data_IF_153022516632
#
_entry.id   IF_153022516632
#
_cell.length_a   1.000
_cell.length_b   1.000
_cell.length_c   1.000
_cell.angle_alpha   90.00
_cell.angle_beta   90.00
_cell.angle_gamma   90.00
#
_symmetry.space_group_name_H-M   'P 1'
#
loop_
_entity.id
_entity.type
_entity.pdbx_description
1 polymer ?
#
# COMPACT_ATOMS: atom_id res chain seq x y z
N UNK A 1 -13.67 -11.97 6.37
CA UNK A 1 -12.16 -10.57 6.50
C UNK A 1 -12.74 -9.65 5.29
N UNK A 2 -12.13 -8.64 5.88
CA UNK A 2 -12.79 -7.16 4.57
C UNK A 2 -11.44 -6.27 5.02
N UNK A 3 -11.23 -5.35 3.89
CA UNK A 3 -10.23 -3.92 4.02
C UNK A 3 -10.81 -2.99 4.01
N UNK A 4 -10.02 -1.59 5.10
CA UNK A 4 -10.50 -1.12 5.39
C UNK A 4 -9.44 0.13 5.87
N UNK A 5 -9.34 1.27 5.65
CA UNK A 5 -8.37 2.37 6.18
C UNK A 5 -8.97 2.49 7.84
N UNK A 6 -7.92 2.82 8.26
CA UNK A 6 -8.79 3.80 10.11
C UNK A 6 -8.55 5.62 9.67
N UNK A 7 -9.91 5.68 10.48
CA UNK A 7 -9.62 7.04 10.15
C UNK A 7 -9.31 8.56 11.31
N UNK A 8 -8.71 7.69 12.19
CA UNK A 8 -7.48 8.73 13.01
C UNK A 8 -5.92 8.17 12.57
N UNK A 9 -5.46 8.81 12.28
CA UNK A 9 -3.86 8.69 11.49
C UNK A 9 -2.94 7.89 13.02
N UNK A 10 -3.14 8.63 14.05
CA UNK A 10 -2.32 8.14 15.46
C UNK A 10 -2.94 6.71 15.39
N UNK A 11 -4.27 6.22 15.69
CA UNK A 11 -4.57 4.74 15.50
C UNK A 11 -3.99 4.03 14.50
N UNK A 12 -4.35 4.52 13.47
CA UNK A 12 -3.51 3.62 12.43
C UNK A 12 -2.27 3.42 12.42
N UNK A 13 -1.08 4.12 12.51
CA UNK A 13 0.32 4.10 12.89
C UNK A 13 0.06 3.36 14.20
N UNK A 14 -0.24 3.15 15.03
CA UNK A 14 0.02 2.52 16.53
C UNK A 14 -0.14 1.33 16.01
N UNK A 15 -1.44 0.92 14.96
CA UNK A 15 -2.25 -0.36 14.63
C UNK A 15 -1.04 -1.16 13.88
N UNK A 16 -0.45 -0.57 12.67
CA UNK A 16 0.28 -0.88 11.98
C UNK A 16 1.81 -1.04 12.54
N UNK A 17 1.95 -0.26 13.51
CA UNK A 17 3.44 -0.85 13.92
C UNK A 17 2.93 -2.51 15.04
N UNK A 18 1.97 -2.37 15.60
CA UNK A 18 1.24 -4.01 16.19
C UNK A 18 1.46 -4.89 15.59
N UNK A 19 0.88 -4.82 14.13
CA UNK A 19 1.12 -5.89 13.01
C UNK A 19 2.28 -5.94 12.94
N UNK A 20 3.41 -4.90 12.43
CA UNK A 20 4.47 -5.32 11.94
C UNK A 20 6.01 -5.54 12.91
N UNK A 21 5.48 -4.78 13.94
CA UNK A 21 6.77 -5.46 14.58
C UNK A 21 7.76 -6.58 15.14
N UNK A 22 6.62 -7.75 14.99
CA UNK A 22 7.07 -8.86 15.06
C UNK A 22 7.75 -9.59 13.85
N UNK A 23 7.71 -9.15 12.46
CA UNK A 23 7.52 -9.20 10.80
C UNK A 23 9.13 -8.71 10.21
N UNK A 24 9.56 -9.99 9.84
CA UNK A 24 10.63 -9.38 9.51
C UNK A 24 10.53 -8.39 7.67
N UNK A 25 10.69 -7.49 7.31
CA UNK A 25 12.13 -7.20 7.34
C UNK A 25 11.81 -6.10 8.36
N UNK A 26 10.76 -5.89 8.88
CA UNK A 26 9.97 -4.34 9.59
C UNK A 26 10.60 -4.51 11.12
N UNK A 27 11.13 -5.80 11.66
CA UNK A 27 11.12 -5.91 13.05
C UNK A 27 12.97 -5.44 13.44
N UNK A 28 13.39 -5.20 11.94
CA UNK A 28 14.93 -4.87 12.15
C UNK A 28 15.02 -3.41 11.44
N UNK A 29 14.29 -2.75 11.62
CA UNK A 29 13.85 -1.20 11.04
C UNK A 29 14.26 -0.49 12.43
N UNK A 30 15.03 0.46 12.64
CA UNK A 30 14.74 1.70 13.42
C UNK A 30 13.82 1.99 13.67
N UNK A 31 13.14 2.53 15.30
CA UNK A 31 12.11 2.97 15.28
C UNK A 31 11.44 3.93 14.17
N UNK A 32 12.49 5.20 14.42
CA UNK A 32 12.31 6.28 13.24
C UNK A 32 12.13 5.91 12.47
N UNK A 33 12.36 4.71 11.61
CA UNK A 33 12.55 4.85 10.37
C UNK A 33 11.25 4.13 9.77
N UNK A 34 10.84 2.83 10.83
CA UNK A 34 9.20 2.08 10.86
C UNK A 34 8.74 3.49 10.38
N UNK A 35 9.05 4.06 11.58
CA UNK A 35 7.83 5.59 12.07
C UNK A 35 7.55 6.28 10.43
N UNK A 36 8.47 6.93 9.80
CA UNK A 36 8.79 7.28 8.70
C UNK A 36 7.90 6.69 7.44
N UNK A 37 8.34 5.29 7.56
CA UNK A 37 7.84 4.62 6.36
C UNK A 37 5.89 4.58 6.71
N UNK A 38 5.41 4.50 7.61
CA UNK A 38 4.40 4.78 8.14
C UNK A 38 3.26 5.64 8.40
N UNK A 39 4.01 6.93 8.57
CA UNK A 39 3.82 8.41 8.23
C UNK A 39 3.29 8.85 7.46
N UNK A 40 4.20 8.13 6.31
CA UNK A 40 4.37 8.83 4.59
C UNK A 40 3.02 7.86 3.80
N UNK A 41 2.99 6.39 4.31
CA UNK A 41 1.81 5.66 3.96
C UNK A 41 0.36 6.43 4.29
N UNK A 42 0.73 6.77 5.49
CA UNK A 42 -0.79 6.71 6.24
C UNK A 42 -1.43 8.78 6.01
N UNK A 43 -0.09 9.71 5.92
CA UNK A 43 -0.59 10.70 5.31
C UNK A 43 -1.14 11.04 3.85
N UNK A 44 -0.83 9.63 3.17
CA UNK A 44 -0.83 9.98 1.57
C UNK A 44 -2.21 9.32 1.11
N UNK A 45 -2.48 8.57 2.95
CA UNK A 45 -4.04 7.44 2.83
C UNK A 45 -4.01 6.52 1.63
N UNK A 46 -2.72 6.11 1.47
CA UNK A 46 -1.96 4.60 0.68
C UNK A 46 -1.56 3.83 1.50
N UNK A 47 -2.45 3.23 2.24
CA UNK A 47 -2.50 2.21 3.07
C UNK A 47 -3.71 1.77 3.36
N UNK A 48 -4.12 0.18 3.89
CA UNK A 48 -4.81 -0.84 3.81
C UNK A 48 -4.82 -1.69 4.91
N UNK A 49 -5.79 -2.21 5.86
CA UNK A 49 -5.62 -2.66 6.87
C UNK A 49 -6.69 -3.97 6.10
N UNK A 50 -6.00 -5.15 6.63
CA UNK A 50 -6.98 -6.76 6.45
C UNK A 50 -7.15 -6.77 7.87
N UNK A 51 -9.01 -7.25 8.08
CA UNK A 51 -9.31 -7.92 9.10
C UNK A 51 -9.90 -8.96 9.06
N UNK A 52 -9.50 -9.90 10.30
CA UNK A 52 -10.56 -11.26 10.20
C UNK A 52 -11.22 -10.80 11.50
N UNK A 53 -12.56 -10.67 11.31
CA UNK A 53 -13.65 -10.02 12.40
C UNK A 53 -13.00 -8.86 12.41
N UNK A 54 -13.04 -8.45 13.63
CA UNK A 54 -12.24 -7.63 14.26
C UNK A 54 -10.58 -6.89 14.42
N UNK A 55 -9.90 -8.28 13.86
CA UNK A 55 -8.74 -8.61 14.52
C UNK A 55 -7.74 -8.19 13.12
N UNK A 56 -6.75 -7.37 13.41
CA UNK A 56 -5.87 -6.90 12.03
C UNK A 56 -5.12 -7.92 11.73
N UNK A 57 -5.21 -8.55 10.44
CA UNK A 57 -4.09 -9.85 10.35
C UNK A 57 -3.22 -9.24 8.58
N UNK A 58 -3.59 -8.18 8.77
CA UNK A 58 -2.65 -7.96 7.42
C UNK A 58 -2.44 -6.23 7.41
N UNK A 59 -1.17 -5.72 6.68
CA UNK A 59 -1.23 -4.52 6.46
C UNK A 59 -0.30 -4.37 5.10
N UNK A 60 -0.88 -3.26 4.17
CA UNK A 60 -0.49 -2.85 3.03
C UNK A 60 -0.34 -1.43 2.80
N UNK A 61 1.20 -1.06 2.58
CA UNK A 61 1.02 0.48 2.38
C UNK A 61 2.26 0.61 0.93
N UNK A 62 1.86 1.76 0.12
CA UNK A 62 2.23 1.94 -1.20
C UNK A 62 2.16 2.86 -1.65
N UNK A 63 2.74 3.58 -2.68
CA UNK A 63 3.09 4.90 -3.46
C UNK A 63 2.98 4.73 -4.22
N UNK A 64 1.88 5.73 -5.26
CA UNK A 64 1.96 6.18 -6.45
C UNK A 64 2.54 7.01 -7.38
N UNK A 65 3.34 6.68 -7.88
CA UNK A 65 4.13 7.38 -8.57
C UNK A 65 4.49 7.12 -10.22
N UNK A 66 5.09 8.24 -10.53
CA UNK A 66 5.78 7.71 -12.09
C UNK A 66 6.64 6.79 -12.53
N UNK A 67 6.42 5.92 -13.79
CA UNK A 67 7.45 4.57 -13.88
C UNK A 67 8.34 4.91 -13.71
N UNK A 68 9.79 6.26 -14.51
CA UNK A 68 10.57 6.49 -14.18
C UNK A 68 10.99 6.62 -12.64
N UNK A 69 10.15 7.29 -11.35
CA UNK A 69 10.43 6.99 -10.33
C UNK A 69 10.10 5.48 -10.01
N UNK A 70 9.28 4.70 -10.08
CA UNK A 70 9.24 3.67 -9.50
C UNK A 70 10.51 2.68 -9.96
N UNK A 71 10.64 2.99 -11.18
CA UNK A 71 12.26 2.15 -11.81
C UNK A 71 13.60 2.91 -10.89
N UNK A 72 13.74 3.90 -10.81
CA UNK A 72 14.78 4.51 -10.45
C UNK A 72 15.06 4.22 -8.35
N UNK A 73 13.53 4.07 -8.03
CA UNK A 73 13.03 3.22 -6.33
C UNK A 73 14.10 2.12 -6.64
N UNK A 74 13.81 1.04 -7.56
CA UNK A 74 14.03 -0.49 -7.50
C UNK A 74 15.46 -0.68 -7.94
N UNK A 75 15.87 -0.04 -8.93
CA UNK A 75 17.07 -0.34 -9.84
C UNK A 75 18.02 0.46 -9.14
N UNK A 76 17.86 1.28 -8.59
CA UNK A 76 19.15 2.80 -8.69
C UNK A 76 18.90 3.04 -6.71
N UNK A 77 18.21 2.62 -6.32
CA UNK A 77 18.00 3.19 -4.41
C UNK A 77 17.54 4.35 -4.65
N UNK A 78 17.11 4.78 -5.52
CA UNK A 78 16.35 6.26 -4.88
C UNK A 78 15.45 5.88 -4.46
N UNK A 79 15.49 7.46 -3.07
CA UNK A 79 14.58 7.68 -2.31
C UNK A 79 13.61 8.43 -2.82
N UNK A 80 12.03 8.40 -3.16
CA UNK A 80 11.46 9.11 -3.62
C UNK A 80 10.97 10.46 -2.69
N UNK A 81 10.53 11.49 -2.89
CA UNK A 81 10.10 12.63 -2.19
C UNK A 81 8.78 12.44 -1.67
N UNK A 82 8.01 12.85 -0.61
CA UNK A 82 6.54 12.44 -0.37
C UNK A 82 5.64 13.06 -1.60
N UNK A 83 6.33 14.16 -2.27
CA UNK A 83 5.40 14.51 -3.76
C UNK A 83 5.37 13.34 -4.73
N UNK A 84 6.49 13.20 -5.00
CA UNK A 84 6.49 11.95 -6.11
C UNK A 84 5.96 10.76 -5.71
N UNK A 85 5.25 10.46 -4.60
CA UNK A 85 4.70 9.03 -3.96
C UNK A 85 3.18 9.41 -3.83
N UNK A 86 2.60 10.48 -4.51
CA UNK A 86 1.22 10.82 -4.37
C UNK A 86 0.71 10.62 -5.64
N UNK A 87 0.64 10.62 -6.76
CA UNK A 87 0.22 10.17 -7.95
C UNK A 87 0.61 9.73 -8.95
N UNK A 88 0.84 8.96 -10.30
CA UNK A 88 1.23 8.70 -11.23
C UNK A 88 0.65 7.02 -11.83
N UNK A 89 1.14 6.56 -12.69
CA UNK A 89 0.57 5.70 -13.25
C UNK A 89 1.19 4.13 -13.01
N UNK A 90 1.93 4.14 -11.77
CA UNK A 90 2.67 2.92 -11.39
C UNK A 90 2.22 2.78 -9.64
N UNK A 91 1.98 1.79 -9.17
CA UNK A 91 1.86 1.42 -7.87
C UNK A 91 2.82 0.62 -7.20
N UNK A 92 3.42 0.89 -6.36
CA UNK A 92 4.89 0.83 -5.77
C UNK A 92 3.99 0.31 -4.31
N UNK A 93 4.58 -1.25 -3.90
CA UNK A 93 4.78 -1.48 -2.61
C UNK A 93 6.04 -1.83 -1.82
N UNK A 94 5.08 -0.66 -0.81
CA UNK A 94 6.47 -0.66 0.11
C UNK A 94 6.44 -0.92 1.12
N UNK A 95 5.27 -1.71 1.89
CA UNK A 95 4.85 -2.47 3.35
C UNK A 95 3.77 -3.28 2.82
N UNK A 96 4.00 -4.55 2.87
CA UNK A 96 2.96 -5.83 2.25
C UNK A 96 3.41 -6.85 3.54
N UNK A 97 2.23 -7.25 4.20
CA UNK A 97 2.09 -8.13 5.39
C UNK A 97 1.01 -9.04 5.14
N UNK A 98 0.81 -9.91 5.63
CA UNK A 98 -0.43 -10.87 6.39
C UNK A 98 -0.34 -12.13 6.89
N UNK A 99 -1.15 -12.27 7.73
CA UNK A 99 -0.70 -13.40 8.78
C UNK A 99 -0.78 -14.69 7.96
N UNK A 100 -1.87 -15.25 7.32
CA UNK A 100 -1.79 -15.98 6.43
C UNK A 100 -2.14 -16.03 4.96
N UNK A 101 -2.00 -17.45 4.01
CA UNK A 101 -2.38 -17.80 2.63
C UNK A 101 -3.70 -16.28 2.43
N UNK A 102 -4.71 -16.76 3.18
CA UNK A 102 -6.19 -16.26 2.42
C UNK A 102 -6.22 -14.74 2.91
N UNK A 103 -5.22 -14.39 3.85
CA UNK A 103 -5.27 -13.15 4.01
C UNK A 103 -4.53 -12.03 2.67
N UNK A 104 -3.36 -12.69 2.71
CA UNK A 104 -2.42 -12.04 1.87
C UNK A 104 -3.06 -12.23 0.54
N UNK A 105 -4.02 -13.37 0.12
CA UNK A 105 -4.53 -13.28 -1.50
C UNK A 105 -5.53 -12.31 -1.46
N UNK A 106 -6.33 -12.29 0.03
CA UNK A 106 -7.22 -11.49 -0.08
C UNK A 106 -7.19 -9.85 0.19
N UNK A 107 -5.83 -8.98 0.70
CA UNK A 107 -5.37 -8.31 0.75
C UNK A 107 -5.20 -7.77 -1.09
N UNK A 108 -4.23 -9.08 -1.17
CA UNK A 108 -3.38 -8.37 -3.00
C UNK A 108 -4.91 -8.34 -3.79
N UNK A 109 -5.59 -9.11 -4.15
CA UNK A 109 -7.12 -8.65 -4.97
C UNK A 109 -7.67 -7.19 -4.40
N UNK A 110 -7.61 -7.44 -3.37
CA UNK A 110 -8.28 -6.03 -2.70
C UNK A 110 -7.42 -4.39 -3.52
N UNK A 111 -6.24 -4.94 -3.45
CA UNK A 111 -5.57 -3.62 -3.72
C UNK A 111 -5.53 -3.63 -5.22
N UNK A 112 -5.84 -4.31 -6.17
CA UNK A 112 -5.75 -4.71 -7.59
C UNK A 112 -7.04 -4.11 -7.85
N UNK A 113 -8.05 -4.35 -7.11
CA UNK A 113 -9.54 -3.61 -7.53
C UNK A 113 -9.27 -2.51 -7.70
N UNK A 114 -8.93 -1.48 -6.01
CA UNK A 114 -8.76 -0.26 -6.48
C UNK A 114 -7.61 0.53 -7.24
N UNK A 115 -7.05 -0.46 -7.93
CA UNK A 115 -5.70 0.35 -8.71
C UNK A 115 -5.92 -0.41 -10.43
N UNK A 116 -6.60 -0.67 -10.98
CA UNK A 116 -7.08 -1.21 -12.26
C UNK A 116 -5.94 -0.42 -13.22
N UNK A 117 -5.11 -1.41 -13.74
CA UNK A 117 -4.14 -0.88 -15.03
C UNK A 117 -3.03 0.02 -14.82
N UNK A 118 -2.85 -0.21 -13.11
CA UNK A 118 -1.47 0.23 -13.22
C UNK A 118 -0.53 -0.75 -12.76
N UNK A 119 0.51 -0.03 -13.53
CA UNK A 119 2.50 -1.00 -13.51
C UNK A 119 2.74 -1.10 -11.75
N UNK A 120 2.55 -2.33 -11.46
CA UNK A 120 2.81 -3.07 -10.33
C UNK A 120 4.32 -3.07 -9.89
N UNK A 121 5.11 -2.21 -9.10
CA UNK A 121 6.36 -2.63 -8.43
C UNK A 121 6.54 -2.93 -6.98
N UNK A 122 7.88 -3.84 -7.01
CA UNK A 122 7.87 -4.15 -5.46
C UNK A 122 9.15 -5.21 -5.58
N UNK A 123 9.49 -4.84 -3.81
CA UNK A 123 10.91 -5.75 -3.50
C UNK A 123 10.31 -6.40 -2.46
N UNK A 124 10.49 -8.05 -2.96
CA UNK A 124 10.09 -9.06 -2.22
C UNK A 124 11.60 -9.38 -0.95
N UNK A 125 11.90 -8.74 0.18
CA UNK A 125 12.58 -9.38 1.20
C UNK A 125 12.11 -10.75 1.60
N UNK A 126 12.60 -11.93 1.24
CA UNK A 126 12.92 -12.72 1.97
C UNK A 126 13.99 -13.07 3.13
N UNK A 127 14.22 -12.25 3.94
CA UNK A 127 15.65 -11.78 4.50
C UNK A 127 16.84 -11.97 4.01
N UNK A 128 17.79 -13.00 4.20
CA UNK A 128 18.95 -13.45 3.26
C UNK A 128 19.30 -13.29 1.95
N UNK A 129 18.17 -13.42 1.31
CA UNK A 129 17.83 -13.46 0.19
C UNK A 129 16.49 -12.37 -0.68
N UNK A 130 17.50 -11.44 -0.78
CA UNK A 130 16.76 -10.04 -1.40
C UNK A 130 16.00 -10.94 -3.50
N UNK A 131 14.80 -11.05 -3.88
CA UNK A 131 14.74 -11.31 -5.30
C UNK A 131 14.14 -9.58 -5.34
N UNK A 132 14.88 -8.92 -6.42
CA UNK A 132 13.99 -7.85 -7.27
C UNK A 132 12.55 -8.46 -7.62
N UNK A 133 11.47 -8.17 -7.46
CA UNK A 133 10.58 -8.23 -8.33
C UNK A 133 10.40 -7.75 -9.54
N UNK A 134 10.55 -8.69 -10.58
CA UNK A 134 10.02 -8.40 -11.74
C UNK A 134 8.94 -7.42 -11.97
N UNK A 135 8.47 -6.16 -12.58
CA UNK A 135 7.29 -5.99 -13.11
C UNK A 135 6.41 -6.63 -13.96
N UNK A 136 5.52 -6.98 -13.07
CA UNK A 136 4.35 -7.69 -14.06
C UNK A 136 3.48 -6.64 -14.05
N UNK A 137 2.83 -6.47 -15.27
CA UNK A 137 1.97 -5.58 -15.96
C UNK A 137 0.57 -6.47 -15.69
N UNK A 138 -0.42 -5.82 -14.97
CA UNK A 138 -1.51 -6.35 -14.68
C UNK A 138 -2.71 -6.36 -15.80
N UNK A 139 -2.37 -7.32 -16.89
CA UNK A 139 -3.35 -6.98 -17.94
C UNK A 139 -4.74 -7.80 -17.06
N UNK A 140 -5.37 -7.05 -17.55
CA UNK A 140 -7.26 -7.40 -17.75
C UNK A 140 -7.31 -8.36 -17.96
N UNK A 141 -7.43 -9.60 -17.67
CA UNK A 141 -8.24 -10.45 -17.57
C UNK A 141 -9.63 -10.14 -18.21
N UNK A 142 -10.18 -9.91 -19.76
CA UNK A 142 -11.40 -9.98 -20.20
C UNK A 142 -12.23 -10.78 -19.63
N UNK A 143 -13.28 -10.48 -18.67
CA UNK A 143 -13.94 -11.19 -17.91
C UNK A 143 -15.58 -10.89 -17.94
N UNK A 144 -16.15 -11.28 -18.13
CA UNK A 144 -17.82 -10.51 -18.40
C UNK A 144 -18.36 -9.81 -17.51
N UNK A 145 -19.03 -8.98 -18.12
CA UNK A 145 -20.50 -8.00 -17.70
C UNK A 145 -20.46 -8.49 -16.42
N UNK A 146 -20.81 -7.33 -15.32
CA UNK A 146 -21.27 -6.63 -14.65
C UNK A 146 -21.62 -5.10 -14.62
N UNK A 147 -22.47 -4.70 -14.91
CA UNK A 147 -23.39 -3.41 -14.24
C UNK A 147 -22.78 -2.80 -13.11
N UNK A 148 -22.05 -2.05 -12.26
CA UNK A 148 -22.40 -1.21 -11.28
C UNK A 148 -23.43 -0.36 -11.85
N UNK A 149 -24.59 -0.06 -11.49
CA UNK A 149 -25.15 0.94 -11.17
C UNK A 149 -25.66 1.09 -9.16
N UNK A 150 -24.78 2.12 -9.24
CA UNK A 150 -25.18 2.95 -8.26
C UNK A 150 -23.70 3.88 -7.53
N UNK A 151 -23.48 5.21 -8.14
CA UNK A 151 -22.92 6.05 -7.43
C UNK A 151 -22.94 6.41 -5.80
N UNK A 152 -20.98 6.68 -6.09
CA UNK A 152 -20.54 7.02 -4.84
C UNK A 152 -19.68 8.53 -5.09
N UNK A 153 -20.79 9.53 -5.23
CA UNK A 153 -19.97 10.72 -5.38
C UNK A 153 -18.80 10.90 -4.23
N UNK A 154 -17.71 11.27 -4.26
CA UNK A 154 -16.59 11.77 -4.00
C UNK A 154 -16.59 13.56 -3.92
N UNK A 155 -16.67 14.01 -2.89
CA UNK A 155 -17.03 15.07 -2.76
C UNK A 155 -15.66 15.31 -2.58
N UNK A 156 -14.60 16.61 -3.60
CA UNK A 156 -13.56 17.17 -3.26
C UNK A 156 -13.53 18.15 -2.09
N UNK A 157 -12.43 18.07 -1.25
CA UNK A 157 -12.53 18.60 -0.22
C UNK A 157 -11.65 19.66 -0.77
N UNK A 158 -11.85 21.16 -0.48
CA UNK A 158 -10.89 22.32 -0.76
C UNK A 158 -10.69 23.04 0.66
N UNK A 159 -9.62 23.00 1.03
CA UNK A 159 -9.38 23.46 2.38
C UNK A 159 -9.23 24.96 2.26
N UNK A 160 -10.67 25.51 2.77
CA UNK A 160 -10.41 27.00 3.23
C UNK A 160 -9.45 27.48 3.95
N UNK A 161 -8.22 27.89 3.95
CA UNK A 161 -7.55 28.48 5.07
C UNK A 161 -8.09 30.41 5.58
N UNK A 162 -8.42 30.49 6.62
CA UNK A 162 -9.07 31.27 7.00
C UNK A 162 -8.02 32.12 7.90
N UNK A 163 -7.28 33.05 7.71
CA UNK A 163 -6.70 33.52 9.21
C UNK A 163 -6.90 33.82 10.37
#
# INVERSE_FOLDING_TARGET
MHCRQLEDPVLAIGQAVNVLRRVQPFASYTFGRLANVLMGEIRRRHYVFTFDAETPVGYAGWALCDEAIARAWIEERYVPTFAECTAGDSWVGITFYAATKEACLFQARWCRAQYPGLKVFGIRDYGRRSRQSQTKNVTRAASGRHDPASGVSHPAATPTITN
#
